data_IF_016548931497
#
_entry.id   IF_016548931497
#
_cell.length_a   1.000
_cell.length_b   1.000
_cell.length_c   1.000
_cell.angle_alpha   90.00
_cell.angle_beta   90.00
_cell.angle_gamma   90.00
#
_symmetry.space_group_name_H-M   'P 1'
#
loop_
_entity.id
_entity.type
_entity.pdbx_description
1 polymer ?
#
# COMPACT_ATOMS: atom_id res chain seq x y z
N UNK A 1 24.74 30.19 16.82
CA UNK A 1 23.62 30.36 16.47
C UNK A 1 23.50 30.54 14.79
N UNK A 2 23.05 29.23 13.99
CA UNK A 2 23.35 29.25 12.45
C UNK A 2 22.51 28.99 11.86
N UNK A 3 21.44 30.09 11.05
CA UNK A 3 20.61 29.94 10.52
C UNK A 3 20.08 28.46 9.49
N UNK A 4 19.69 27.30 9.81
CA UNK A 4 19.90 26.33 8.71
C UNK A 4 18.21 26.56 7.95
N UNK A 5 17.55 27.66 8.47
CA UNK A 5 16.28 27.71 7.30
C UNK A 5 16.09 28.77 6.24
N UNK A 6 17.22 29.15 6.27
CA UNK A 6 16.86 30.60 5.16
C UNK A 6 17.58 29.69 3.69
N UNK A 7 16.75 29.17 2.69
CA UNK A 7 16.55 28.83 1.72
C UNK A 7 15.95 28.19 0.80
N UNK A 8 14.65 27.72 1.07
CA UNK A 8 13.66 27.35 -0.01
C UNK A 8 12.15 27.97 0.65
N UNK A 9 12.38 29.11 -0.25
CA UNK A 9 10.45 29.45 -0.14
C UNK A 9 9.49 28.51 -0.84
N UNK A 10 8.38 28.55 -0.07
CA UNK A 10 7.09 27.56 -0.35
C UNK A 10 6.45 27.72 -1.57
N UNK A 11 7.26 27.96 -2.62
CA UNK A 11 6.45 28.24 -4.20
C UNK A 11 5.66 26.50 -3.96
N UNK A 12 4.59 27.03 -3.96
CA UNK A 12 3.19 25.86 -4.27
C UNK A 12 3.28 25.36 -5.92
N UNK A 13 4.16 26.23 -6.74
CA UNK A 13 4.56 25.86 -7.85
C UNK A 13 5.12 24.34 -8.53
N UNK A 14 5.66 23.57 -6.97
CA UNK A 14 6.88 22.43 -7.51
C UNK A 14 7.88 22.82 -7.98
N UNK A 15 8.60 21.68 -8.66
CA UNK A 15 9.96 21.79 -9.57
C UNK A 15 9.37 21.73 -10.90
N UNK A 16 10.01 22.88 -11.83
CA UNK A 16 9.66 23.49 -12.93
C UNK A 16 11.00 22.40 -13.62
N UNK A 17 10.76 21.33 -14.48
CA UNK A 17 11.69 20.51 -15.07
C UNK A 17 11.25 20.27 -16.60
N UNK A 18 10.67 21.83 -16.98
CA UNK A 18 10.40 21.66 -18.66
C UNK A 18 12.08 21.90 -19.29
N UNK A 19 12.61 22.56 -18.55
CA UNK A 19 13.78 23.27 -18.90
C UNK A 19 15.34 22.46 -18.89
N UNK A 20 14.91 21.48 -18.16
CA UNK A 20 16.04 20.12 -17.70
C UNK A 20 16.45 19.69 -19.09
N UNK A 21 17.88 19.04 -18.79
CA UNK A 21 18.35 18.16 -19.98
C UNK A 21 18.81 17.15 -19.23
N UNK A 22 18.13 15.43 -20.28
CA UNK A 22 18.52 14.67 -19.96
C UNK A 22 19.45 14.09 -18.65
N UNK A 23 20.90 15.00 -18.90
CA UNK A 23 21.11 14.86 -17.14
C UNK A 23 20.77 15.06 -16.24
N UNK A 24 20.11 16.29 -16.54
CA UNK A 24 19.78 17.02 -15.07
C UNK A 24 18.24 16.29 -14.59
N UNK A 25 17.68 16.13 -15.42
CA UNK A 25 16.64 15.12 -15.23
C UNK A 25 17.59 13.89 -14.07
N UNK A 26 18.04 13.44 -14.90
CA UNK A 26 18.90 11.73 -13.92
C UNK A 26 19.64 11.92 -12.83
N UNK A 27 20.38 13.53 -12.53
CA UNK A 27 20.95 14.02 -11.56
C UNK A 27 19.52 14.13 -10.68
N UNK A 28 18.66 14.89 -10.49
CA UNK A 28 17.55 15.02 -10.18
C UNK A 28 16.93 13.89 -9.23
N UNK A 29 16.54 13.13 -10.22
CA UNK A 29 16.12 11.66 -9.56
C UNK A 29 16.89 11.23 -8.74
N UNK A 30 18.14 10.87 -9.18
CA UNK A 30 19.25 9.99 -8.00
C UNK A 30 19.17 11.58 -6.40
N UNK A 31 18.95 12.39 -7.06
CA UNK A 31 18.77 12.80 -5.10
C UNK A 31 17.73 12.71 -4.77
N UNK A 32 16.48 12.93 -5.45
CA UNK A 32 15.27 12.58 -4.85
C UNK A 32 15.48 11.03 -4.56
N UNK A 33 15.58 9.97 -5.32
CA UNK A 33 15.32 8.62 -4.38
C UNK A 33 16.46 8.57 -3.35
N UNK A 34 17.65 9.23 -3.58
CA UNK A 34 18.97 8.89 -2.26
C UNK A 34 18.55 9.46 -0.76
N UNK A 35 17.52 10.86 -1.10
CA UNK A 35 16.80 11.20 0.01
C UNK A 35 15.96 10.11 0.60
N UNK A 36 15.69 9.52 -0.13
CA UNK A 36 14.61 8.54 0.32
C UNK A 36 13.28 8.84 0.13
N UNK A 37 11.77 7.91 -0.23
CA UNK A 37 10.69 7.36 -0.34
C UNK A 37 10.09 7.02 0.88
N UNK A 38 9.16 7.57 1.49
CA UNK A 38 8.17 7.42 2.57
C UNK A 38 7.97 6.15 2.64
N UNK A 39 7.01 5.74 1.14
CA UNK A 39 6.83 4.69 1.32
C UNK A 39 6.28 4.31 -0.66
N UNK A 40 6.33 2.71 -0.99
CA UNK A 40 5.97 3.16 -2.75
C UNK A 40 5.12 1.38 -2.65
N UNK A 41 4.21 1.50 -3.48
CA UNK A 41 3.38 0.42 -3.85
C UNK A 41 4.44 -0.78 -4.32
N UNK A 42 4.06 -2.08 -3.76
CA UNK A 42 5.44 -3.22 -4.10
C UNK A 42 4.64 -4.09 -4.39
N UNK A 43 4.46 -3.87 -6.20
CA UNK A 43 4.34 -5.74 -6.81
C UNK A 43 5.24 -6.25 -7.31
N UNK A 44 5.62 -7.66 -7.23
CA UNK A 44 6.37 -8.29 -7.51
C UNK A 44 6.65 -9.29 -9.22
N UNK A 45 5.57 -8.54 -9.48
CA UNK A 45 4.95 -9.69 -11.01
C UNK A 45 6.43 -9.68 -12.19
N UNK A 46 6.60 -10.87 -12.40
CA UNK A 46 7.71 -10.44 -13.89
C UNK A 46 6.89 -10.36 -14.99
N UNK A 47 7.65 -10.11 -16.43
CA UNK A 47 7.16 -9.89 -17.36
C UNK A 47 6.11 -10.45 -17.80
N UNK A 48 5.82 -11.79 -17.70
CA UNK A 48 4.68 -13.10 -18.31
C UNK A 48 4.11 -13.28 -16.59
N UNK A 49 3.90 -12.60 -16.10
CA UNK A 49 2.92 -12.40 -14.69
C UNK A 49 2.02 -11.32 -14.77
N UNK A 50 1.05 -11.85 -14.40
CA UNK A 50 -0.46 -11.05 -13.68
C UNK A 50 -0.78 -11.38 -12.42
N UNK A 51 -2.18 -10.65 -11.82
CA UNK A 51 -2.63 -10.60 -10.60
C UNK A 51 -3.20 -12.13 -10.68
N UNK A 52 -3.41 -12.88 -9.46
CA UNK A 52 -3.79 -14.61 -9.90
C UNK A 52 -2.45 -15.32 -10.07
N UNK A 53 -1.10 -15.06 -10.22
CA UNK A 53 -0.02 -15.85 -10.68
C UNK A 53 0.70 -16.24 -9.33
N UNK A 54 1.35 -17.71 -9.19
CA UNK A 54 2.40 -17.40 -8.53
C UNK A 54 3.44 -17.02 -8.21
N UNK A 55 3.94 -16.41 -7.24
CA UNK A 55 4.46 -15.45 -6.38
C UNK A 55 5.75 -16.43 -5.90
N UNK A 56 6.61 -16.69 -6.00
CA UNK A 56 7.86 -16.98 -4.83
C UNK A 56 8.73 -16.41 -3.72
N UNK A 57 8.98 -16.38 -2.56
CA UNK A 57 9.89 -16.17 -1.89
C UNK A 57 10.75 -15.35 -2.45
N UNK A 58 11.70 -15.84 -2.87
CA UNK A 58 12.82 -16.13 -3.90
C UNK A 58 12.53 -14.51 -4.57
N UNK A 59 11.77 -14.55 -5.68
CA UNK A 59 11.17 -13.48 -6.47
C UNK A 59 10.95 -11.78 -5.20
N UNK A 60 10.04 -12.20 -4.52
CA UNK A 60 10.11 -10.92 -3.81
C UNK A 60 11.12 -10.56 -3.03
N UNK A 61 12.21 -11.83 -2.32
CA UNK A 61 13.43 -10.99 -1.59
C UNK A 61 14.22 -10.05 -2.67
N UNK A 62 14.63 -10.76 -3.90
CA UNK A 62 15.24 -10.45 -5.02
C UNK A 62 14.97 -8.38 -5.60
N UNK A 63 13.26 -8.75 -6.02
CA UNK A 63 12.61 -7.19 -6.27
C UNK A 63 12.86 -6.22 -4.69
N UNK A 64 12.68 -7.14 -3.28
CA UNK A 64 12.43 -5.92 -2.28
C UNK A 64 14.20 -5.48 -1.86
N UNK A 65 15.33 -6.60 -2.35
CA UNK A 65 16.49 -5.48 -1.93
C UNK A 65 16.78 -4.53 -3.08
N UNK A 66 16.08 -4.21 -4.10
CA UNK A 66 16.44 -2.80 -5.30
C UNK A 66 15.65 -1.97 -4.82
N UNK A 67 14.62 -2.08 -4.10
CA UNK A 67 13.59 -1.01 -3.26
C UNK A 67 14.19 -0.36 -1.86
N UNK A 68 15.04 -1.31 -1.07
CA UNK A 68 15.29 -1.55 0.43
C UNK A 68 16.15 -0.01 1.00
N UNK A 69 17.05 -0.05 0.17
CA UNK A 69 17.92 1.06 0.34
C UNK A 69 16.99 2.99 0.46
N UNK A 70 15.99 3.06 -0.10
CA UNK A 70 15.24 3.95 -1.06
C UNK A 70 13.93 3.76 0.07
N UNK A 71 13.64 3.11 0.72
CA UNK A 71 12.11 3.53 1.31
C UNK A 71 11.85 3.03 2.92
N UNK A 72 11.04 3.85 3.33
CA UNK A 72 10.63 2.58 5.08
C UNK A 72 9.65 2.28 4.96
N UNK A 73 8.62 2.48 3.96
CA UNK A 73 7.42 1.75 4.10
C UNK A 73 7.39 0.74 3.10
N UNK A 74 6.53 -0.81 2.58
CA UNK A 74 5.97 -0.95 1.43
C UNK A 74 4.38 -1.12 1.85
N UNK A 75 3.53 -0.90 0.13
CA UNK A 75 2.14 -1.08 0.15
C UNK A 75 1.78 -2.90 -0.79
N UNK A 76 1.42 -3.76 -0.37
CA UNK A 76 0.97 -4.74 -0.52
C UNK A 76 -0.55 -5.14 -1.13
N UNK A 77 -0.98 -5.41 -1.82
CA UNK A 77 -2.16 -5.25 -2.85
C UNK A 77 -3.32 -6.40 -2.44
N UNK A 78 -2.85 -8.12 -2.19
CA UNK A 78 -3.21 -9.20 -1.85
C UNK A 78 -2.31 -9.86 -0.69
N UNK A 79 -2.93 -11.32 -0.20
CA UNK A 79 -2.74 -11.87 0.58
C UNK A 79 -2.97 -13.26 0.17
N UNK A 80 -2.64 -13.56 -1.35
CA UNK A 80 -3.10 -14.61 -2.09
C UNK A 80 -1.71 -14.91 -2.75
N UNK A 81 -2.00 -16.40 -3.51
CA UNK A 81 -1.03 -16.52 -4.35
C UNK A 81 0.79 -16.16 -4.21
N UNK A 82 0.70 -16.54 -2.79
CA UNK A 82 2.36 -16.03 -2.51
C UNK A 82 2.36 -14.40 -2.15
N UNK A 83 1.67 -13.51 -2.54
CA UNK A 83 1.59 -12.29 -1.81
C UNK A 83 1.58 -11.82 -0.41
N UNK A 84 0.97 -13.27 0.47
CA UNK A 84 0.97 -12.89 1.78
C UNK A 84 2.40 -13.53 2.48
N UNK A 85 3.13 -13.40 1.67
CA UNK A 85 4.98 -13.79 1.95
C UNK A 85 5.67 -12.26 1.96
N UNK A 86 4.89 -11.09 1.29
CA UNK A 86 5.68 -9.56 1.09
C UNK A 86 5.72 -8.77 2.39
N UNK A 87 4.62 -9.27 3.58
CA UNK A 87 4.73 -8.37 4.65
C UNK A 87 6.01 -9.39 5.53
N UNK A 88 5.72 -10.40 5.69
CA UNK A 88 6.90 -10.87 6.03
C UNK A 88 8.29 -10.71 5.89
N UNK A 89 8.68 -10.55 4.45
CA UNK A 89 9.79 -10.15 3.97
C UNK A 89 9.88 -8.93 4.05
N UNK A 90 9.23 -8.05 4.27
CA UNK A 90 9.39 -6.70 4.67
C UNK A 90 9.50 -5.97 5.55
N UNK A 91 9.57 -6.65 6.74
CA UNK A 91 10.00 -7.05 8.39
C UNK A 91 10.52 -7.69 8.43
N UNK A 92 11.46 -8.49 7.92
CA UNK A 92 12.46 -9.61 8.09
C UNK A 92 13.81 -7.81 7.42
N UNK A 93 13.32 -7.44 6.53
CA UNK A 93 13.88 -6.10 5.93
C UNK A 93 14.35 -4.71 6.61
N UNK A 94 13.64 -4.79 8.04
CA UNK A 94 13.28 -3.44 8.35
C UNK A 94 12.17 -2.31 7.70
N UNK A 95 11.18 -3.42 7.13
CA UNK A 95 10.05 -2.12 6.38
C UNK A 95 9.20 -2.29 7.08
N UNK A 96 8.38 -1.11 7.27
CA UNK A 96 6.86 -0.96 7.48
C UNK A 96 6.09 -1.49 6.27
N UNK A 97 4.43 -1.90 6.95
CA UNK A 97 3.84 -2.88 5.75
C UNK A 97 2.42 -2.16 5.79
N UNK A 98 1.99 -1.81 4.24
CA UNK A 98 0.41 -1.59 4.69
C UNK A 98 0.01 -3.04 3.61
N UNK A 99 -1.02 -3.97 4.27
CA UNK A 99 -1.47 -5.09 3.64
C UNK A 99 -2.61 -5.06 3.43
N UNK A 100 -2.96 -5.18 1.86
CA UNK A 100 -3.66 -5.55 1.28
C UNK A 100 -4.63 -6.36 0.96
N UNK A 101 -6.02 -6.59 1.67
CA UNK A 101 -6.30 -7.53 0.35
C UNK A 101 -7.63 -7.16 -0.18
N UNK A 102 -7.49 -8.04 -1.56
CA UNK A 102 -7.51 -7.93 -3.02
C UNK A 102 -9.55 -8.04 -2.90
N UNK A 103 -10.31 -7.42 -2.84
CA UNK A 103 -11.63 -7.64 -2.72
C UNK A 103 -12.31 -7.23 -3.84
N UNK A 104 -13.01 -8.05 -4.66
CA UNK A 104 -13.82 -8.10 -5.73
C UNK A 104 -15.42 -8.76 -5.61
N UNK A 105 -15.67 -8.89 -7.25
CA UNK A 105 -17.43 -9.44 -6.94
C UNK A 105 -17.84 -11.24 -6.41
N UNK A 106 -16.06 -11.88 -6.25
CA UNK A 106 -16.44 -13.36 -5.59
C UNK A 106 -16.32 -13.76 -4.53
N UNK A 107 -17.50 -14.13 -4.30
CA UNK A 107 -17.52 -14.03 -2.51
C UNK A 107 -16.51 -14.69 -2.08
N UNK A 108 -15.96 -15.97 -2.66
CA UNK A 108 -14.92 -17.11 -2.20
C UNK A 108 -13.60 -17.18 -2.45
N UNK A 109 -13.24 -15.87 -3.54
CA UNK A 109 -12.02 -15.22 -3.20
C UNK A 109 -12.02 -13.66 -2.40
N UNK A 110 -12.96 -13.69 -1.84
CA UNK A 110 -13.10 -12.24 -0.79
C UNK A 110 -12.51 -13.25 0.57
N UNK A 111 -13.55 -13.97 0.74
CA UNK A 111 -13.16 -14.68 1.73
C UNK A 111 -12.01 -15.52 2.44
N UNK A 112 -11.02 -16.03 0.91
CA UNK A 112 -10.06 -16.10 1.21
C UNK A 112 -8.57 -14.75 1.35
N UNK A 113 -8.65 -14.04 0.58
CA UNK A 113 -8.26 -13.08 1.33
C UNK A 113 -8.35 -11.98 2.57
N UNK A 114 -9.59 -12.50 3.22
CA UNK A 114 -9.94 -11.72 4.56
C UNK A 114 -9.24 -12.64 5.36
N UNK A 115 -8.93 -14.30 5.10
CA UNK A 115 -8.57 -15.36 6.00
C UNK A 115 -7.15 -15.14 6.15
N UNK A 116 -5.99 -14.86 5.05
CA UNK A 116 -4.87 -14.58 4.87
C UNK A 116 -4.84 -13.03 5.54
N UNK A 117 -5.56 -12.03 5.02
CA UNK A 117 -4.25 -10.76 5.53
C UNK A 117 -4.71 -10.62 6.71
N UNK A 118 -5.23 -11.25 7.69
CA UNK A 118 -6.24 -11.76 9.42
C UNK A 118 -4.62 -12.86 9.64
N UNK A 119 -4.40 -14.04 8.95
CA UNK A 119 -3.21 -14.51 9.44
C UNK A 119 -1.82 -13.31 9.42
N UNK A 120 -2.07 -12.79 8.32
CA UNK A 120 -0.66 -12.18 7.87
C UNK A 120 -0.30 -11.14 9.28
N UNK A 121 -1.83 -10.33 9.52
CA UNK A 121 -1.78 -9.10 10.38
C UNK A 121 -1.24 -10.19 11.94
N UNK A 122 -2.18 -11.12 12.13
CA UNK A 122 -2.26 -11.63 13.25
C UNK A 122 -0.27 -12.39 13.83
N UNK A 123 0.27 -12.37 12.74
CA UNK A 123 1.25 -13.11 12.53
C UNK A 123 2.56 -11.75 12.81
N UNK A 124 2.17 -10.91 12.84
CA UNK A 124 2.75 -9.27 13.61
C UNK A 124 4.11 -8.77 12.08
N UNK A 125 3.06 -8.94 11.17
CA UNK A 125 3.56 -8.59 10.02
C UNK A 125 2.40 -7.64 8.93
N UNK A 126 1.92 -7.00 9.68
CA UNK A 126 1.05 -5.57 9.39
C UNK A 126 0.85 -4.59 10.37
N UNK A 127 1.58 -3.62 9.80
CA UNK A 127 1.62 -2.10 10.35
C UNK A 127 0.30 -1.84 9.99
N UNK A 128 -0.67 -1.70 9.03
CA UNK A 128 -1.64 -0.71 8.79
C UNK A 128 -2.46 -1.99 7.92
N UNK A 129 -3.41 -2.19 7.45
CA UNK A 129 -4.28 -3.50 6.85
C UNK A 129 -5.45 -2.17 6.20
N UNK A 130 -5.71 -2.95 4.69
CA UNK A 130 -6.49 -1.81 4.11
C UNK A 130 -7.20 -3.40 3.41
N UNK A 131 -8.82 -3.05 3.78
CA UNK A 131 -9.98 -3.80 3.58
C UNK A 131 -10.03 -3.82 2.22
N UNK A 132 -9.80 -3.84 0.81
CA UNK A 132 -10.28 -3.65 -0.67
C UNK A 132 -9.62 -2.43 -1.25
N UNK A 133 -9.80 -2.29 -2.16
CA UNK A 133 -8.86 -1.59 -3.46
C UNK A 133 -9.45 -0.71 -4.59
N UNK A 134 -10.67 0.00 -4.08
CA UNK A 134 -11.18 0.63 -5.48
C UNK A 134 -12.76 -0.05 -5.38
N UNK A 135 -13.01 -1.00 -4.35
CA UNK A 135 -14.20 -1.86 -4.42
C UNK A 135 -15.82 -0.81 -4.82
N UNK A 136 -15.64 0.22 -4.08
CA UNK A 136 -16.96 1.02 -4.75
C UNK A 136 -16.79 1.81 -5.98
N UNK A 137 -16.00 2.11 -6.52
CA UNK A 137 -15.51 2.76 -7.40
C UNK A 137 -15.79 1.91 -8.50
N UNK A 138 -15.71 0.39 -8.26
CA UNK A 138 -15.50 -0.75 -9.32
C UNK A 138 -17.02 -1.79 -9.55
N UNK A 139 -17.72 -0.98 -7.94
CA UNK A 139 -19.43 -1.66 -7.58
C UNK A 139 -19.47 -3.21 -7.32
N UNK A 140 -17.74 -3.51 -6.78
CA UNK A 140 -17.75 -5.19 -6.83
C UNK A 140 -18.42 -5.34 -5.45
N UNK A 141 -18.48 -4.80 -4.63
CA UNK A 141 -19.44 -5.15 -3.36
C UNK A 141 -20.31 -4.03 -3.08
N UNK A 142 -21.77 -3.96 -2.37
CA UNK A 142 -21.87 -2.76 -1.75
C UNK A 142 -21.33 -2.30 -0.57
N UNK A 143 -21.93 -1.06 -0.20
CA UNK A 143 -21.43 -0.12 1.30
C UNK A 143 -21.42 -0.82 2.40
N UNK A 144 -22.20 -2.02 2.75
CA UNK A 144 -23.10 -2.39 3.93
C UNK A 144 -22.02 -4.15 3.89
N UNK A 145 -22.20 -4.70 2.55
CA UNK A 145 -21.02 -5.81 2.42
C UNK A 145 -19.51 -5.20 3.05
N UNK A 146 -18.71 -4.25 2.61
CA UNK A 146 -17.29 -3.84 2.63
C UNK A 146 -17.39 -3.74 4.46
N UNK A 147 -18.30 -2.66 4.73
CA UNK A 147 -18.17 -2.51 6.18
C UNK A 147 -17.93 -3.16 6.90
N UNK A 148 -19.23 -4.11 6.77
CA UNK A 148 -19.28 -6.30 7.32
C UNK A 148 -18.10 -6.55 7.16
N UNK A 149 -16.66 -6.15 5.90
CA UNK A 149 -15.68 -6.70 6.29
C UNK A 149 -14.58 -6.10 6.69
N UNK A 150 -14.72 -5.16 6.37
CA UNK A 150 -13.97 -3.87 7.81
C UNK A 150 -13.78 -4.41 9.00
N UNK A 151 -15.34 -4.61 9.38
CA UNK A 151 -15.60 -4.79 10.75
C UNK A 151 -15.26 -6.20 11.24
N UNK A 152 -15.20 -6.93 10.53
CA UNK A 152 -14.41 -8.48 10.51
C UNK A 152 -13.06 -8.15 11.03
N UNK A 153 -12.29 -7.31 10.10
CA UNK A 153 -10.79 -7.72 10.14
C UNK A 153 -10.79 -6.79 11.15
N UNK A 154 -11.15 -5.63 11.38
CA UNK A 154 -10.92 -4.89 12.69
C UNK A 154 -11.49 -5.69 14.32
N UNK A 155 -12.37 -6.81 14.28
CA UNK A 155 -12.34 -7.90 15.49
C UNK A 155 -11.22 -8.67 15.57
N UNK A 156 -10.82 -9.03 14.34
CA UNK A 156 -10.05 -10.48 14.51
C UNK A 156 -8.44 -9.76 14.79
N UNK A 157 -8.11 -8.50 14.83
CA UNK A 157 -6.76 -7.66 14.70
C UNK A 157 -7.16 -6.50 15.55
N UNK A 158 -7.45 -6.69 16.65
CA UNK A 158 -7.32 -5.45 17.84
C UNK A 158 -5.91 -4.72 17.78
N UNK A 159 -5.76 -3.28 17.60
CA UNK A 159 -4.60 -2.72 18.21
C UNK A 159 -3.94 -2.71 16.69
N UNK A 160 -4.05 -3.02 15.49
CA UNK A 160 -3.56 -3.09 14.19
C UNK A 160 -4.57 -1.68 12.95
N UNK A 161 -3.98 -0.38 12.92
CA UNK A 161 -5.00 0.44 12.26
C UNK A 161 -5.87 -0.22 10.93
N UNK A 162 -6.91 -0.32 10.71
CA UNK A 162 -7.66 -1.34 9.44
C UNK A 162 -8.45 -0.14 8.87
N UNK A 163 -8.00 0.31 7.64
CA UNK A 163 -8.76 1.60 6.42
C UNK A 163 -9.10 0.61 4.87
N UNK A 164 -9.98 1.60 4.29
CA UNK A 164 -10.03 1.19 2.99
C UNK A 164 -9.15 1.91 2.01
N UNK A 165 -9.25 1.51 0.88
CA UNK A 165 -8.43 2.17 -0.04
C UNK A 165 -9.64 2.69 -1.34
N UNK A 166 -9.73 3.82 -1.85
CA UNK A 166 -10.22 3.92 -2.97
C UNK A 166 -10.18 5.51 -3.41
N UNK A 167 -10.81 5.80 -4.47
CA UNK A 167 -10.76 7.38 -5.18
C UNK A 167 -11.12 7.98 -4.02
N UNK A 168 -9.85 9.19 -3.40
CA UNK A 168 -10.53 10.68 -2.39
C UNK A 168 -12.17 10.71 -2.50
N UNK A 169 -13.27 10.65 -3.52
CA UNK A 169 -14.20 11.35 -3.45
C UNK A 169 -15.75 10.19 -3.25
N UNK A 170 -14.89 8.84 -3.47
CA UNK A 170 -15.83 8.04 -2.64
C UNK A 170 -16.00 8.25 -1.00
N UNK A 171 -15.04 8.50 -0.12
CA UNK A 171 -15.36 8.61 1.12
C UNK A 171 -16.14 9.77 1.10
N UNK A 172 -16.17 10.54 0.80
CA UNK A 172 -17.55 11.59 0.73
C UNK A 172 -19.02 10.98 0.32
N UNK A 173 -18.99 10.45 -0.50
CA UNK A 173 -19.91 10.46 -0.87
C UNK A 173 -20.59 8.54 -0.03
N UNK A 174 -19.98 8.24 0.52
CA UNK A 174 -20.00 7.04 1.40
C UNK A 174 -19.07 7.39 2.83
N UNK A 175 -19.89 8.26 3.45
CA UNK A 175 -19.57 8.83 5.15
C UNK A 175 -19.56 7.59 5.96
N UNK A 176 -20.42 6.64 5.91
CA UNK A 176 -20.17 5.31 6.49
C UNK A 176 -19.13 4.66 6.65
N UNK A 177 -18.67 4.16 5.13
CA UNK A 177 -17.14 3.52 5.29
C UNK A 177 -16.24 4.41 6.10
N UNK A 178 -16.15 5.42 6.01
CA UNK A 178 -15.50 6.45 6.27
C UNK A 178 -15.22 6.47 8.12
N UNK A 179 -16.54 6.59 8.65
CA UNK A 179 -16.71 6.32 9.88
C UNK A 179 -16.24 4.59 10.20
N UNK A 180 -16.57 3.72 9.40
CA UNK A 180 -15.52 2.35 9.84
C UNK A 180 -14.61 2.38 9.78
N UNK A 181 -13.71 3.10 8.97
CA UNK A 181 -11.78 2.99 9.09
C UNK A 181 -11.72 3.62 10.20
N UNK A 182 -10.35 2.96 10.15
CA UNK A 182 -9.16 3.39 11.43
C UNK A 182 -8.58 4.78 11.26
N UNK A 183 -8.25 4.60 9.67
CA UNK A 183 -7.44 5.30 8.53
C UNK A 183 -8.13 5.47 7.26
N UNK A 184 -8.06 6.13 6.66
CA UNK A 184 -8.56 6.71 5.40
C UNK A 184 -7.48 6.47 4.87
N UNK A 185 -7.47 5.34 3.33
CA UNK A 185 -6.51 5.96 2.28
C UNK A 185 -6.55 5.98 0.86
N UNK A 186 -6.24 7.28 0.97
CA UNK A 186 -7.24 7.66 -0.22
C UNK A 186 -5.87 7.84 -1.41
N UNK A 187 -6.64 7.49 -2.90
CA UNK A 187 -5.46 7.56 -4.25
C UNK A 187 -5.59 8.96 -4.60
#
# INVERSE_FOLDING_TARGET
MSNRYQTRSPLLSGVDFSKMTGEDLKAAFLEILNNGIHGISFSVYLNDQAPGSQISAQQISERMQVIKPYVKWIRSFSCTDGNEQIPRIGHENGLKTLVGAWLGSDAEKNEREIEAVIKVAQAGHADIVAVGNEVLLRGDLSEDQLIGLIQRVKQAIPGIPVGYVDAYYEFAVHPRVSDACDVILAN
#
